data_IF_331004708177
#
_entry.id   IF_331004708177
#
_cell.length_a   1.000
_cell.length_b   1.000
_cell.length_c   1.000
_cell.angle_alpha   90.00
_cell.angle_beta   90.00
_cell.angle_gamma   90.00
#
_symmetry.space_group_name_H-M   'P 1'
#
loop_
_entity.id
_entity.type
_entity.pdbx_description
1 polymer ?
#
# COMPACT_ATOMS: atom_id res chain seq x y z
N UNK A 1 -9.18 -0.95 -2.45
CA UNK A 1 -8.65 -0.07 -0.78
C UNK A 1 -10.00 -0.16 0.23
N UNK A 2 -9.71 0.09 1.35
CA UNK A 2 -10.65 -0.06 2.65
C UNK A 2 -10.79 1.08 3.54
N UNK A 3 -11.50 1.15 3.80
CA UNK A 3 -11.18 2.21 5.13
C UNK A 3 -11.08 1.91 6.11
N UNK A 4 -10.22 1.98 6.95
CA UNK A 4 -9.16 1.66 8.10
C UNK A 4 -10.23 2.20 9.64
N UNK A 5 -11.04 2.54 9.55
CA UNK A 5 -12.34 2.86 10.73
C UNK A 5 -13.19 2.08 10.79
N UNK A 6 -14.12 1.87 9.28
CA UNK A 6 -15.33 0.97 9.55
C UNK A 6 -14.70 -0.01 8.87
N UNK A 7 -13.57 -0.61 8.19
CA UNK A 7 -13.01 -2.13 7.67
C UNK A 7 -14.02 -2.11 6.23
N UNK A 8 -14.84 -1.35 5.52
CA UNK A 8 -15.70 -1.16 4.46
C UNK A 8 -14.51 -1.23 3.38
N UNK A 9 -14.56 -1.57 1.97
CA UNK A 9 -14.67 -2.13 1.19
C UNK A 9 -15.02 -0.77 -0.05
N UNK A 10 -13.89 -0.16 -0.18
CA UNK A 10 -14.40 1.16 -0.53
C UNK A 10 -14.11 1.38 -2.19
N UNK A 11 -13.07 0.53 -2.56
CA UNK A 11 -12.57 0.14 -4.17
C UNK A 11 -12.17 -1.57 -4.43
N UNK A 12 -12.60 -1.90 -5.58
CA UNK A 12 -12.23 -3.18 -5.69
C UNK A 12 -11.40 -2.79 -7.91
N UNK A 13 -10.24 -3.40 -7.45
CA UNK A 13 -10.03 -3.22 -9.23
C UNK A 13 -9.05 -4.51 -9.72
N UNK A 14 -9.33 -4.58 -11.25
CA UNK A 14 -9.17 -6.05 -11.65
C UNK A 14 -8.10 -5.90 -13.32
N UNK A 15 -7.17 -6.51 -13.66
CA UNK A 15 -6.66 -7.18 -14.78
C UNK A 15 -6.76 -8.26 -15.36
N UNK A 16 -6.87 -8.28 -16.43
CA UNK A 16 -6.58 -9.93 -17.14
C UNK A 16 -4.61 -9.93 -17.38
N UNK A 17 -4.20 -11.16 -17.00
CA UNK A 17 -2.93 -11.63 -17.28
C UNK A 17 -1.94 -10.86 -16.21
N UNK A 18 -0.62 -11.06 -16.79
CA UNK A 18 0.42 -10.62 -15.53
C UNK A 18 0.47 -9.31 -15.52
N UNK A 19 -0.19 -8.45 -14.51
CA UNK A 19 -0.09 -7.12 -14.47
C UNK A 19 0.65 -6.76 -12.89
N UNK A 20 1.26 -5.78 -13.26
CA UNK A 20 2.04 -5.27 -11.61
C UNK A 20 0.94 -4.66 -10.49
N UNK A 21 0.67 -4.73 -9.71
CA UNK A 21 -0.40 -4.50 -8.38
C UNK A 21 -0.31 -2.54 -8.98
N UNK A 22 0.73 -2.28 -8.75
CA UNK A 22 1.29 -0.42 -9.32
C UNK A 22 0.65 -0.12 -10.34
N UNK A 23 0.79 -0.93 -11.39
CA UNK A 23 0.86 -0.20 -12.75
C UNK A 23 -0.83 -0.46 -12.85
N UNK A 24 -1.69 -1.46 -12.14
CA UNK A 24 -3.07 -1.22 -12.20
C UNK A 24 -3.29 -0.27 -11.67
N UNK A 25 -3.11 0.08 -10.22
CA UNK A 25 -3.16 1.34 -9.12
C UNK A 25 -3.20 2.65 -10.16
N UNK A 26 -2.12 2.88 -11.09
CA UNK A 26 -1.58 4.18 -11.91
C UNK A 26 -2.56 4.34 -12.82
N UNK A 27 -3.06 2.87 -13.39
CA UNK A 27 -4.09 3.17 -14.73
C UNK A 27 -5.48 3.48 -14.29
N UNK A 28 -5.89 2.55 -12.80
CA UNK A 28 -7.31 3.29 -12.50
C UNK A 28 -7.67 4.45 -11.87
N UNK A 29 -6.51 5.34 -12.02
CA UNK A 29 -6.77 6.89 -12.07
C UNK A 29 -7.60 7.51 -10.25
N UNK A 30 -7.30 6.25 -9.29
CA UNK A 30 -8.28 6.44 -7.91
C UNK A 30 -7.23 7.96 -7.28
N UNK A 31 -8.13 8.48 -7.29
CA UNK A 31 -8.04 9.79 -6.30
C UNK A 31 -8.04 9.54 -4.83
N UNK A 32 -6.96 9.35 -3.93
CA UNK A 32 -6.96 9.39 -2.62
C UNK A 32 -7.00 10.94 -2.17
N UNK A 33 -7.66 11.50 -1.60
CA UNK A 33 -7.53 12.74 -0.88
C UNK A 33 -6.27 12.71 -0.01
N UNK A 34 -5.85 14.21 -0.04
CA UNK A 34 -4.09 13.84 0.38
C UNK A 34 -4.18 14.14 2.10
N UNK A 35 -5.39 14.17 2.91
CA UNK A 35 -5.20 14.13 4.01
C UNK A 35 -5.26 12.55 4.70
N UNK A 36 -6.19 11.42 3.58
CA UNK A 36 -5.88 10.14 3.90
C UNK A 36 -4.42 9.85 4.21
N UNK A 37 -4.58 9.06 5.16
CA UNK A 37 -3.33 8.11 5.68
C UNK A 37 -3.42 6.94 4.29
N UNK A 38 -2.92 6.89 3.87
CA UNK A 38 -2.80 5.67 3.19
C UNK A 38 -1.83 4.72 3.63
N UNK A 39 -2.04 3.42 4.44
CA UNK A 39 -1.83 2.32 4.84
C UNK A 39 -1.50 1.49 3.62
N UNK A 40 -0.38 1.29 2.87
CA UNK A 40 -0.25 0.30 1.70
C UNK A 40 0.11 -0.82 2.23
N UNK A 41 -0.88 -1.51 2.97
CA UNK A 41 -0.51 -3.36 3.45
C UNK A 41 -0.51 -4.25 2.90
N UNK A 42 0.98 -4.63 2.69
CA UNK A 42 1.79 -5.64 1.80
C UNK A 42 1.70 -4.92 0.62
N UNK A 43 3.04 -5.46 -0.09
CA UNK A 43 3.87 -5.62 -1.48
C UNK A 43 4.70 -5.03 -1.73
N UNK A 44 6.15 -5.10 -2.15
CA UNK A 44 7.12 -4.89 -2.35
C UNK A 44 6.80 -4.18 -3.77
N UNK A 45 5.43 -4.00 -4.49
CA UNK A 45 5.43 -3.17 -5.64
C UNK A 45 4.53 -2.08 -5.44
N UNK A 46 4.68 -1.72 -4.46
CA UNK A 46 4.25 -0.07 -4.60
C UNK A 46 5.70 1.20 -3.89
N UNK A 47 6.37 0.67 -4.60
CA UNK A 47 7.59 1.51 -4.14
C UNK A 47 7.48 2.77 -5.12
N UNK A 48 7.79 4.04 -4.77
CA UNK A 48 7.74 4.92 -4.92
C UNK A 48 5.86 5.20 -5.12
N UNK A 49 5.54 5.08 -4.23
CA UNK A 49 3.74 5.20 -4.00
C UNK A 49 3.40 6.66 -3.54
N UNK A 50 4.70 7.27 -2.18
CA UNK A 50 4.92 8.52 -1.93
C UNK A 50 4.97 9.59 -2.66
N UNK A 51 5.62 9.35 -4.11
CA UNK A 51 5.45 10.49 -5.31
C UNK A 51 3.80 10.80 -5.96
N UNK A 52 2.91 9.92 -5.48
CA UNK A 52 1.37 9.97 -6.07
C UNK A 52 0.84 10.52 -4.36
N UNK A 53 1.10 10.26 -3.91
CA UNK A 53 0.38 10.38 -2.22
C UNK A 53 1.29 10.24 -1.05
N UNK A 54 1.65 11.55 -0.72
CA UNK A 54 2.92 11.75 0.12
C UNK A 54 2.48 11.27 1.63
N UNK A 55 1.04 11.05 2.00
CA UNK A 55 0.75 10.49 2.93
C UNK A 55 0.52 8.75 3.19
N UNK A 56 1.32 8.19 2.20
CA UNK A 56 1.64 6.74 2.30
C UNK A 56 2.27 6.32 3.49
N UNK A 57 1.99 5.48 3.68
CA UNK A 57 3.21 4.65 5.08
C UNK A 57 3.41 3.11 4.31
N UNK A 58 4.34 3.04 3.90
CA UNK A 58 5.06 1.69 3.61
C UNK A 58 5.69 0.87 4.66
N UNK A 59 5.14 -0.27 4.70
CA UNK A 59 5.89 -1.37 5.91
C UNK A 59 7.14 -0.92 5.42
N UNK A 60 8.34 -1.43 6.44
CA UNK A 60 9.79 -1.67 6.45
C UNK A 60 10.39 -2.81 5.89
N UNK A 61 11.09 -3.22 4.75
CA UNK A 61 11.80 -4.09 3.92
C UNK A 61 13.06 -4.68 5.16
N UNK A 62 12.78 -5.83 5.08
CA UNK A 62 13.71 -6.90 5.75
C UNK A 62 14.81 -6.88 4.63
N UNK A 63 16.11 -6.40 5.57
CA UNK A 63 17.11 -6.65 4.80
C UNK A 63 18.44 -7.41 5.43
N UNK A 64 19.56 -8.45 4.37
CA UNK A 64 20.16 -8.96 5.25
C UNK A 64 20.96 -8.20 6.49
N UNK A 65 21.39 -6.77 6.32
CA UNK A 65 22.15 -5.63 7.66
C UNK A 65 20.94 -5.40 8.57
N UNK A 66 19.80 -5.29 8.06
CA UNK A 66 18.62 -4.71 8.42
C UNK A 66 17.19 -5.34 8.57
N UNK A 67 17.45 -6.41 9.50
CA UNK A 67 16.37 -7.15 10.31
C UNK A 67 15.43 -6.49 10.87
N UNK A 68 14.05 -6.55 10.26
CA UNK A 68 12.58 -5.83 11.33
C UNK A 68 12.73 -6.59 12.51
N UNK A 69 12.56 -5.11 13.28
CA UNK A 69 11.77 -5.57 14.68
C UNK A 69 10.78 -6.23 14.84
N UNK A 70 10.10 -6.72 15.95
CA UNK A 70 8.65 -6.97 16.77
C UNK A 70 7.30 -5.99 16.20
N UNK A 71 7.79 -4.74 16.31
CA UNK A 71 7.19 -3.69 15.91
C UNK A 71 7.12 -3.07 14.46
N UNK A 72 8.03 -3.79 13.52
CA UNK A 72 7.97 -3.64 12.07
C UNK A 72 7.35 -4.47 11.35
N UNK A 73 6.94 -6.20 12.24
CA UNK A 73 6.07 -7.27 11.44
C UNK A 73 4.90 -6.87 12.17
N UNK A 74 4.63 -5.88 13.14
CA UNK A 74 3.06 -5.32 13.76
C UNK A 74 2.26 -4.45 13.06
N UNK A 75 3.19 -3.93 11.97
CA UNK A 75 2.78 -3.20 11.06
C UNK A 75 2.30 -4.31 9.77
N UNK A 76 2.55 -4.83 9.89
CA UNK A 76 2.63 -5.91 8.09
C UNK A 76 1.46 -6.76 8.54
N UNK A 77 1.21 -7.67 9.90
CA UNK A 77 0.22 -7.97 10.13
C UNK A 77 -1.35 -7.75 11.19
N UNK A 78 -1.44 -6.54 10.60
CA UNK A 78 -2.72 -5.84 11.50
C UNK A 78 -3.75 -6.25 9.94
#
# INVERSE_FOLDING_TARGET
MVDNQTYQVICTDFSNGKKHNFRLFKESKILIHRKVNAITVSITGYQGIQKIHNNSELPKKKSKKNPLTKNDKKIIVG
#
